data_IF_615629301744
#
_entry.id   IF_615629301744
#
_cell.length_a   1.000
_cell.length_b   1.000
_cell.length_c   1.000
_cell.angle_alpha   90.00
_cell.angle_beta   90.00
_cell.angle_gamma   90.00
#
_symmetry.space_group_name_H-M   'P 1'
#
loop_
_entity.id
_entity.type
_entity.pdbx_description
1 polymer ?
#
# COMPACT_ATOMS: atom_id res chain seq x y z
N UNK A 1 28.64 -4.03 -7.17
CA UNK A 1 27.27 -3.63 -7.89
C UNK A 1 26.58 -5.18 -8.39
N UNK A 2 26.85 -6.29 -8.06
CA UNK A 2 26.23 -7.21 -8.83
C UNK A 2 25.20 -8.07 -8.01
N UNK A 3 25.94 -8.30 -6.35
CA UNK A 3 25.04 -9.21 -5.98
C UNK A 3 23.30 -9.23 -5.63
N UNK A 4 23.00 -7.71 -5.89
CA UNK A 4 21.59 -7.04 -5.77
C UNK A 4 20.79 -7.60 -6.45
N UNK A 5 21.25 -7.87 -8.39
CA UNK A 5 20.95 -8.62 -9.21
C UNK A 5 20.68 -10.74 -9.33
N UNK A 6 20.95 -11.51 -8.41
CA UNK A 6 20.81 -12.51 -8.15
C UNK A 6 19.71 -12.62 -7.12
N UNK A 7 18.72 -12.52 -6.93
CA UNK A 7 18.00 -13.49 -6.61
C UNK A 7 16.74 -13.57 -7.19
N UNK A 8 16.88 -15.13 -7.08
CA UNK A 8 16.13 -16.21 -8.46
C UNK A 8 14.49 -16.65 -7.94
N UNK A 9 14.54 -15.89 -7.10
CA UNK A 9 12.64 -15.46 -6.38
C UNK A 9 12.60 -14.22 -6.97
N UNK A 10 13.20 -12.87 -7.53
CA UNK A 10 12.78 -11.95 -8.11
C UNK A 10 12.45 -12.16 -9.32
N UNK A 11 13.41 -12.98 -9.83
CA UNK A 11 13.61 -12.90 -11.36
C UNK A 11 12.40 -14.22 -11.38
N UNK A 12 12.00 -14.78 -11.05
CA UNK A 12 11.20 -16.06 -11.46
C UNK A 12 9.35 -15.18 -11.07
N UNK A 13 9.42 -14.36 -10.02
CA UNK A 13 8.37 -13.76 -10.01
C UNK A 13 8.08 -12.34 -10.95
N UNK A 14 9.61 -12.04 -11.83
CA UNK A 14 9.29 -10.94 -12.60
C UNK A 14 8.75 -11.95 -14.03
N UNK A 15 8.99 -13.18 -14.55
CA UNK A 15 8.72 -13.73 -15.57
C UNK A 15 7.00 -14.46 -15.39
N UNK A 16 6.64 -14.48 -14.17
CA UNK A 16 5.25 -14.84 -13.48
C UNK A 16 4.79 -14.04 -13.53
N UNK A 17 4.60 -12.83 -12.80
CA UNK A 17 3.76 -11.67 -13.22
C UNK A 17 3.08 -11.70 -14.40
N UNK A 18 3.76 -11.44 -15.79
CA UNK A 18 3.10 -10.81 -16.80
C UNK A 18 2.00 -12.38 -16.62
N UNK A 19 2.60 -13.58 -16.79
CA UNK A 19 1.82 -14.76 -17.78
C UNK A 19 0.74 -14.60 -16.55
N UNK A 20 0.52 -14.29 -15.35
CA UNK A 20 -0.90 -14.56 -14.18
C UNK A 20 -1.49 -13.04 -14.01
N UNK A 21 -0.95 -12.06 -14.84
CA UNK A 21 -1.93 -11.00 -14.83
C UNK A 21 -2.74 -10.77 -16.33
N UNK A 22 -2.13 -11.75 -17.33
CA UNK A 22 -2.81 -11.41 -18.72
C UNK A 22 -4.33 -11.55 -18.49
N UNK A 23 -5.09 -10.73 -18.49
CA UNK A 23 -6.46 -10.79 -18.55
C UNK A 23 -7.35 -11.22 -19.88
N UNK A 24 -8.32 -12.02 -19.88
CA UNK A 24 -9.02 -12.72 -20.41
C UNK A 24 -9.12 -11.57 -21.90
N UNK A 25 -9.17 -12.03 -23.38
CA UNK A 25 -8.88 -11.29 -24.45
C UNK A 25 -10.64 -10.71 -24.38
N UNK A 26 -10.98 -9.83 -24.51
CA UNK A 26 -12.30 -9.23 -23.93
C UNK A 26 -13.00 -8.50 -25.52
N UNK A 27 -11.46 -8.80 -26.70
CA UNK A 27 -11.95 -8.64 -28.21
C UNK A 27 -11.38 -10.04 -28.78
N UNK A 28 -11.80 -10.38 -30.22
CA UNK A 28 -11.22 -11.59 -30.89
C UNK A 28 -10.59 -10.88 -31.79
N UNK A 29 -9.37 -10.22 -31.84
CA UNK A 29 -8.73 -9.93 -32.80
C UNK A 29 -6.64 -10.71 -33.01
N UNK A 30 -6.62 -11.15 -34.02
CA UNK A 30 -5.27 -11.09 -34.41
C UNK A 30 -3.95 -11.02 -33.30
N UNK A 31 -4.38 -9.14 -33.60
CA UNK A 31 -3.30 -8.24 -32.63
C UNK A 31 -2.97 -8.96 -31.36
N UNK A 32 -4.31 -9.25 -30.70
CA UNK A 32 -4.25 -9.53 -29.35
C UNK A 32 -3.89 -10.99 -29.12
N UNK A 33 -4.02 -11.70 -29.86
CA UNK A 33 -3.47 -12.89 -29.89
C UNK A 33 -1.89 -13.19 -30.15
N UNK A 34 -1.48 -12.08 -31.03
CA UNK A 34 -0.39 -12.29 -31.42
C UNK A 34 0.84 -11.81 -29.81
N UNK A 35 0.03 -11.02 -28.97
CA UNK A 35 0.14 -10.14 -27.74
C UNK A 35 0.50 -11.29 -26.82
N UNK A 36 -0.90 -12.05 -27.03
CA UNK A 36 -0.79 -13.05 -26.04
C UNK A 36 0.66 -14.03 -26.44
N UNK A 37 0.49 -14.50 -27.47
CA UNK A 37 1.11 -15.51 -27.92
C UNK A 37 2.83 -14.78 -27.38
N UNK A 38 3.44 -13.84 -27.67
CA UNK A 38 4.51 -13.19 -27.58
C UNK A 38 4.52 -13.05 -26.18
N UNK A 39 4.02 -12.27 -25.44
CA UNK A 39 4.13 -12.15 -23.94
C UNK A 39 4.02 -13.48 -23.30
N UNK A 40 3.24 -14.60 -23.37
CA UNK A 40 3.41 -16.64 -22.81
C UNK A 40 4.34 -16.79 -23.49
N UNK A 41 5.29 -16.89 -24.18
CA UNK A 41 6.18 -17.50 -25.12
C UNK A 41 7.65 -16.68 -24.22
N UNK A 42 7.55 -15.45 -24.55
CA UNK A 42 8.87 -14.86 -24.07
C UNK A 42 9.25 -15.55 -22.49
N UNK A 43 8.16 -15.00 -21.42
CA UNK A 43 7.89 -15.12 -20.09
C UNK A 43 8.17 -17.14 -20.29
N UNK A 44 7.75 -17.88 -20.91
CA UNK A 44 7.97 -19.29 -20.58
C UNK A 44 9.65 -19.47 -21.16
N UNK A 45 9.62 -18.93 -21.98
CA UNK A 45 11.57 -19.05 -22.45
C UNK A 45 12.45 -18.36 -21.55
N UNK A 46 12.10 -17.40 -20.75
CA UNK A 46 12.72 -16.75 -19.56
C UNK A 46 12.93 -17.77 -18.66
N UNK A 47 11.44 -18.32 -18.30
CA UNK A 47 11.31 -19.11 -17.03
C UNK A 47 12.30 -20.87 -17.44
N UNK A 48 12.65 -21.62 -18.45
CA UNK A 48 13.56 -21.87 -19.08
C UNK A 48 14.49 -21.95 -18.89
N UNK A 49 15.36 -20.59 -18.65
CA UNK A 49 16.57 -20.34 -18.74
C UNK A 49 16.96 -20.34 -17.26
N UNK A 50 15.74 -20.46 -16.18
CA UNK A 50 16.25 -20.01 -14.67
C UNK A 50 16.60 -21.41 -14.00
N UNK A 51 16.54 -22.55 -14.81
CA UNK A 51 17.10 -23.86 -14.48
C UNK A 51 16.37 -24.29 -12.96
N UNK A 52 15.43 -24.01 -13.03
CA UNK A 52 14.26 -24.28 -11.49
C UNK A 52 14.16 -25.65 -11.84
N UNK A 53 14.49 -26.39 -10.75
CA UNK A 53 14.13 -28.06 -10.62
C UNK A 53 12.53 -28.33 -10.32
N UNK A 54 12.15 -27.52 -9.56
CA UNK A 54 10.47 -27.67 -9.37
C UNK A 54 9.60 -26.42 -9.51
N UNK A 55 9.41 -26.16 -11.48
CA UNK A 55 8.69 -24.97 -11.52
C UNK A 55 7.12 -24.78 -10.95
N UNK A 56 6.87 -26.29 -11.10
CA UNK A 56 5.33 -25.84 -10.40
C UNK A 56 5.28 -25.27 -8.48
N UNK A 57 6.13 -26.32 -8.61
CA UNK A 57 6.59 -26.04 -6.64
C UNK A 57 6.61 -24.25 -6.55
N UNK A 58 7.63 -23.38 -7.35
CA UNK A 58 7.45 -22.49 -7.61
C UNK A 58 6.15 -21.76 -7.50
N UNK A 59 6.09 -21.66 -8.38
CA UNK A 59 4.73 -21.30 -8.94
C UNK A 59 3.53 -21.10 -8.43
N UNK A 60 3.38 -22.41 -7.67
CA UNK A 60 2.35 -22.83 -6.54
C UNK A 60 2.97 -21.14 -5.42
N UNK A 61 3.99 -21.98 -5.16
CA UNK A 61 4.40 -20.86 -3.96
C UNK A 61 4.24 -19.07 -4.18
N UNK A 62 4.12 -18.56 -5.62
CA UNK A 62 4.53 -17.62 -5.87
C UNK A 62 2.80 -17.58 -5.66
N UNK A 63 1.72 -17.96 -6.31
CA UNK A 63 0.53 -18.37 -6.10
C UNK A 63 -0.36 -17.47 -4.93
N UNK A 64 0.28 -18.28 -4.11
CA UNK A 64 -0.01 -18.15 -2.65
C UNK A 64 0.55 -17.16 -1.98
N UNK A 65 1.76 -16.57 -1.95
CA UNK A 65 2.28 -15.45 -1.79
C UNK A 65 1.43 -14.11 -2.52
N UNK A 66 0.67 -13.94 -3.97
CA UNK A 66 0.79 -13.39 -4.64
C UNK A 66 -1.00 -12.87 -3.54
N UNK A 67 -1.79 -13.58 -3.10
CA UNK A 67 -2.39 -13.55 -2.20
C UNK A 67 -2.44 -12.48 -0.70
N UNK A 68 -1.30 -13.06 -0.77
CA UNK A 68 -0.96 -11.57 0.98
C UNK A 68 -1.17 -10.52 0.89
N UNK A 69 -1.24 -9.64 2.20
CA UNK A 69 -1.47 -8.49 2.12
C UNK A 69 0.06 -7.85 2.15
N UNK A 70 0.14 -6.33 1.53
CA UNK A 70 1.63 -6.22 1.63
C UNK A 70 2.43 -6.06 2.80
N UNK A 71 1.75 -6.11 4.11
CA UNK A 71 3.04 -6.41 5.15
C UNK A 71 3.14 -7.45 5.79
N UNK A 72 2.29 -8.76 5.18
CA UNK A 72 2.68 -10.05 5.36
C UNK A 72 3.79 -10.55 4.74
N UNK A 73 3.68 -10.02 3.09
CA UNK A 73 4.78 -9.95 2.08
C UNK A 73 6.12 -9.25 2.47
N UNK A 74 6.06 -8.21 3.01
CA UNK A 74 7.12 -7.53 3.58
C UNK A 74 7.97 -8.58 4.71
N UNK A 75 6.91 -8.87 5.58
CA UNK A 75 7.49 -10.01 6.47
C UNK A 75 8.01 -11.01 6.25
N UNK A 76 7.18 -11.33 5.16
CA UNK A 76 8.32 -12.63 4.31
C UNK A 76 9.33 -12.89 3.87
N UNK A 77 9.62 -11.65 3.09
CA UNK A 77 10.90 -11.20 2.70
C UNK A 77 11.80 -10.75 3.27
N UNK A 78 11.46 -10.18 5.03
CA UNK A 78 12.80 -10.25 5.88
C UNK A 78 13.18 -11.41 6.34
N UNK A 79 12.21 -12.31 6.69
CA UNK A 79 12.57 -13.49 7.19
C UNK A 79 12.96 -14.87 6.46
N UNK A 80 12.94 -14.29 5.19
CA UNK A 80 13.48 -15.56 3.78
C UNK A 80 14.72 -15.00 3.00
N UNK A 81 15.32 -13.92 3.72
CA UNK A 81 17.02 -13.09 3.42
C UNK A 81 17.49 -14.06 2.63
N UNK A 82 17.95 -15.50 3.33
CA UNK A 82 19.11 -16.28 3.07
C UNK A 82 18.80 -17.66 2.09
N UNK A 83 17.47 -17.88 1.63
CA UNK A 83 17.61 -19.40 0.94
C UNK A 83 16.84 -18.77 -0.36
N UNK A 84 17.34 -19.66 -1.34
CA UNK A 84 16.76 -20.35 -2.80
C UNK A 84 15.07 -19.99 -2.53
N UNK A 85 14.55 -20.04 -3.55
CA UNK A 85 13.14 -20.70 -3.94
C UNK A 85 12.50 -21.38 -3.32
N UNK A 86 11.66 -20.49 -2.69
CA UNK A 86 11.01 -21.25 -1.61
C UNK A 86 9.95 -22.46 -1.99
N UNK A 87 9.88 -23.75 -1.76
CA UNK A 87 8.76 -24.14 -1.79
C UNK A 87 7.57 -24.39 -1.17
N UNK A 88 6.71 -24.95 -2.01
CA UNK A 88 5.37 -25.02 -1.66
C UNK A 88 4.84 -24.87 0.03
N UNK A 89 5.46 -26.05 0.22
CA UNK A 89 5.47 -26.12 2.13
C UNK A 89 6.31 -25.21 2.88
N UNK A 90 6.73 -24.79 2.52
CA UNK A 90 7.47 -23.62 3.18
C UNK A 90 7.01 -22.40 3.59
N UNK A 91 6.32 -22.11 2.58
CA UNK A 91 5.14 -20.71 1.99
C UNK A 91 4.25 -20.91 2.99
N UNK A 92 3.90 -22.26 2.83
CA UNK A 92 2.46 -22.79 3.55
C UNK A 92 2.76 -23.09 5.54
N UNK A 93 3.93 -23.42 5.66
CA UNK A 93 5.02 -23.24 6.94
C UNK A 93 4.56 -22.02 7.79
N UNK A 94 5.35 -20.95 7.10
CA UNK A 94 5.15 -19.73 7.04
C UNK A 94 3.83 -18.84 7.25
N UNK A 95 3.31 -19.04 6.37
CA UNK A 95 1.71 -18.83 6.35
C UNK A 95 0.76 -19.24 7.51
N UNK A 96 1.45 -20.31 8.29
CA UNK A 96 0.08 -20.92 9.25
C UNK A 96 1.07 -20.42 10.74
N UNK A 97 2.38 -19.90 10.38
CA UNK A 97 3.02 -19.36 11.39
C UNK A 97 3.16 -17.90 11.72
N UNK A 98 2.51 -17.03 10.97
CA UNK A 98 1.89 -15.71 10.82
C UNK A 98 0.45 -15.51 11.68
N UNK A 99 -0.33 -16.90 10.86
CA UNK A 99 -1.88 -16.95 11.04
C UNK A 99 -1.59 -17.08 12.45
N UNK A 100 -0.91 -18.06 13.30
CA UNK A 100 -0.82 -18.37 14.65
C UNK A 100 -0.73 -16.95 15.37
N UNK A 101 0.58 -16.65 14.88
CA UNK A 101 1.03 -15.16 15.88
C UNK A 101 -0.11 -13.97 15.74
N UNK A 102 -0.37 -13.89 14.85
CA UNK A 102 -2.16 -13.01 14.65
C UNK A 102 -2.90 -13.46 15.63
N UNK A 103 -3.16 -14.78 15.74
CA UNK A 103 -4.21 -15.36 16.87
C UNK A 103 -3.83 -14.93 18.27
N UNK A 104 -2.59 -14.98 18.94
CA UNK A 104 -2.33 -15.24 20.03
C UNK A 104 -2.04 -13.76 20.21
N UNK A 105 -2.08 -12.76 19.13
CA UNK A 105 -2.12 -11.39 19.59
C UNK A 105 -3.27 -10.87 20.39
N UNK A 106 -3.40 -9.87 21.11
CA UNK A 106 -4.25 -9.60 21.99
C UNK A 106 -5.16 -8.56 21.65
N UNK A 107 -4.38 -7.81 20.37
CA UNK A 107 -4.67 -6.58 19.49
C UNK A 107 -5.52 -6.68 18.35
N UNK A 108 -5.65 -8.46 17.98
CA UNK A 108 -6.79 -8.62 16.52
C UNK A 108 -7.70 -9.38 16.93
N UNK A 109 -8.46 -9.31 17.96
CA UNK A 109 -9.59 -9.19 18.66
C UNK A 109 -11.06 -7.86 17.98
N UNK A 110 -10.58 -7.46 16.92
CA UNK A 110 -11.27 -6.43 16.67
C UNK A 110 -12.26 -7.23 15.86
N UNK A 111 -12.72 -7.92 16.38
CA UNK A 111 -14.52 -8.44 16.01
C UNK A 111 -14.81 -7.89 14.81
N UNK A 112 -15.19 -9.05 14.35
CA UNK A 112 -16.21 -8.09 12.56
C UNK A 112 -17.17 -7.96 13.09
N UNK A 113 -17.19 -6.92 13.29
CA UNK A 113 -18.09 -5.27 12.96
C UNK A 113 -18.60 -5.28 11.87
N UNK A 114 -19.99 -5.66 11.58
CA UNK A 114 -20.41 -5.48 10.59
C UNK A 114 -20.26 -3.69 10.61
N UNK A 115 -20.32 -3.32 8.92
CA UNK A 115 -19.87 -1.66 8.49
C UNK A 115 -21.10 -1.31 9.14
N UNK A 116 -20.71 -0.82 10.19
CA UNK A 116 -21.65 1.01 10.43
C UNK A 116 -20.87 2.27 9.95
N UNK A 117 -21.33 2.65 9.28
CA UNK A 117 -20.91 3.90 8.15
C UNK A 117 -20.63 4.78 10.02
N UNK A 118 -19.42 5.54 10.56
CA UNK A 118 -18.85 6.38 11.43
C UNK A 118 -19.57 7.50 10.27
N UNK A 119 -20.28 7.96 11.32
CA UNK A 119 -20.25 9.44 11.20
C UNK A 119 -19.47 10.00 12.49
N UNK A 120 -18.41 10.93 11.82
CA UNK A 120 -17.56 11.43 12.91
C UNK A 120 -18.28 12.45 14.04
N UNK A 121 -18.38 12.04 15.08
CA UNK A 121 -18.39 12.84 16.03
C UNK A 121 -17.40 13.13 16.74
N UNK A 122 -16.62 14.31 16.57
CA UNK A 122 -15.62 14.48 17.25
C UNK A 122 -16.63 15.21 18.49
N UNK A 123 -16.00 14.73 19.81
CA UNK A 123 -16.60 15.57 21.14
C UNK A 123 -15.67 16.32 21.42
N UNK A 124 -15.81 18.17 21.14
CA UNK A 124 -14.87 19.05 21.42
C UNK A 124 -15.78 20.04 22.56
N UNK A 125 -14.73 19.93 23.84
CA UNK A 125 -15.38 20.74 24.27
C UNK A 125 -15.44 21.73 24.44
N UNK A 126 -16.51 22.62 24.80
CA UNK A 126 -16.79 23.62 24.45
C UNK A 126 -16.13 24.61 25.66
N UNK A 127 -14.68 24.81 25.28
CA UNK A 127 -14.06 26.38 25.77
C UNK A 127 -14.32 27.48 24.96
N UNK A 128 -15.55 28.39 25.99
CA UNK A 128 -16.48 29.58 25.90
C UNK A 128 -14.72 30.74 25.85
N UNK A 129 -14.14 30.72 25.29
CA UNK A 129 -13.12 31.73 24.66
C UNK A 129 -13.45 32.72 23.91
N UNK A 130 -14.06 33.80 24.17
CA UNK A 130 -14.44 35.30 23.03
C UNK A 130 -13.49 34.99 21.30
N UNK A 131 -14.10 34.73 20.78
CA UNK A 131 -13.22 34.52 19.40
C UNK A 131 -13.29 36.34 19.37
N UNK A 132 -11.95 36.73 19.16
CA UNK A 132 -11.74 38.48 18.95
C UNK A 132 -10.59 37.91 17.92
N UNK A 133 -11.08 39.21 16.92
CA UNK A 133 -10.38 39.11 15.78
C UNK A 133 -8.95 39.69 15.99
N UNK A 134 -7.75 39.33 15.78
CA UNK A 134 -6.82 39.69 16.17
C UNK A 134 -6.72 41.43 14.84
N UNK A 135 -6.91 41.02 13.94
CA UNK A 135 -6.89 42.48 13.05
C UNK A 135 -7.70 43.67 13.27
N UNK A 136 -9.14 43.04 13.63
CA UNK A 136 -10.16 44.38 14.17
C UNK A 136 -10.09 44.24 15.97
N UNK A 137 -9.31 43.96 16.63
CA UNK A 137 -8.97 44.58 17.86
C UNK A 137 -10.23 44.47 18.88
N UNK A 138 -11.63 43.60 19.12
CA UNK A 138 -11.99 43.73 19.68
C UNK A 138 -13.71 44.21 19.41
N UNK A 139 -13.40 44.51 18.11
CA UNK A 139 -14.84 45.38 17.76
C UNK A 139 -15.36 44.44 17.45
N UNK A 140 -15.36 43.60 16.91
CA UNK A 140 -16.02 42.54 16.20
C UNK A 140 -15.44 41.00 16.41
N UNK A 141 -16.46 39.73 16.84
CA UNK A 141 -16.57 38.36 16.97
C UNK A 141 -16.73 37.74 15.95
N UNK A 142 -15.23 37.48 15.41
CA UNK A 142 -15.32 36.38 13.93
C UNK A 142 -13.99 35.92 14.10
N UNK A 143 -14.00 34.92 13.23
CA UNK A 143 -12.63 34.01 12.86
C UNK A 143 -11.99 34.44 11.85
N UNK A 144 -10.51 35.08 11.76
CA UNK A 144 -9.51 35.69 10.88
C UNK A 144 -10.34 35.26 9.21
N UNK A 145 -10.27 34.05 9.14
CA UNK A 145 -10.71 33.81 8.06
C UNK A 145 -11.94 34.25 7.39
N UNK A 146 -13.28 35.20 8.38
CA UNK A 146 -13.83 35.88 7.56
C UNK A 146 -13.74 37.59 8.18
N UNK A 147 -13.06 37.98 8.16
CA UNK A 147 -12.58 39.68 8.44
C UNK A 147 -12.07 39.83 7.08
N UNK A 148 -13.49 41.00 6.08
CA UNK A 148 -13.14 41.29 5.28
C UNK A 148 -11.74 42.20 5.33
N UNK A 149 -11.53 42.84 6.15
CA UNK A 149 -10.33 44.10 6.52
C UNK A 149 -8.92 43.14 6.26
N UNK A 150 -8.80 41.40 6.66
CA UNK A 150 -7.97 41.02 6.52
C UNK A 150 -8.16 40.12 4.71
N UNK A 151 -9.14 39.94 4.20
CA UNK A 151 -9.17 39.35 3.16
C UNK A 151 -8.92 40.85 1.92
N UNK A 152 -9.21 41.51 2.34
CA UNK A 152 -8.81 42.92 0.96
C UNK A 152 -7.16 43.53 1.53
N UNK A 153 -6.37 42.37 2.55
CA UNK A 153 -5.03 43.68 2.67
C UNK A 153 -4.22 42.42 1.56
N UNK A 154 -3.44 42.93 0.87
CA UNK A 154 -2.22 42.45 0.23
C UNK A 154 -1.30 40.76 0.83
N UNK A 155 -0.88 40.25 -0.01
CA UNK A 155 -0.36 39.26 0.56
C UNK A 155 1.07 39.34 1.53
N UNK A 156 1.74 40.62 1.77
CA UNK A 156 2.68 40.80 2.17
C UNK A 156 2.40 41.21 3.59
N UNK A 157 1.45 42.05 3.85
CA UNK A 157 0.56 42.42 5.10
C UNK A 157 0.36 41.11 6.01
N UNK A 158 -0.68 40.28 5.28
CA UNK A 158 -1.02 39.29 5.63
C UNK A 158 -0.34 38.32 6.62
N UNK A 159 1.28 37.92 5.93
CA UNK A 159 2.12 37.30 6.67
C UNK A 159 2.30 37.38 8.05
N UNK A 160 2.48 39.32 8.25
CA UNK A 160 2.58 39.56 9.57
C UNK A 160 1.53 39.01 10.97
N UNK A 161 0.55 38.81 10.58
CA UNK A 161 -0.42 38.46 11.40
C UNK A 161 -0.39 37.10 11.76
N UNK A 162 0.18 36.28 10.71
CA UNK A 162 -0.05 34.65 10.84
C UNK A 162 1.39 34.17 11.52
N UNK A 163 1.81 35.00 11.60
CA UNK A 163 3.41 34.58 12.39
C UNK A 163 3.12 35.26 13.89
N UNK A 164 2.14 36.02 13.85
CA UNK A 164 2.50 36.35 15.80
C UNK A 164 1.88 35.07 16.76
N UNK A 165 1.34 33.95 16.15
CA UNK A 165 0.64 33.06 16.60
C UNK A 165 1.47 31.86 16.74
N UNK A 166 2.27 32.04 16.69
CA UNK A 166 3.58 30.70 16.94
C UNK A 166 4.71 31.63 18.08
N UNK A 167 4.46 31.73 19.01
CA UNK A 167 5.61 31.70 19.62
C UNK A 167 4.29 31.44 21.31
#
# INVERSE_FOLDING_TARGET
MVEKYQNPRALATAFLNPILELEPNQVASASCLNILLDTFDSAFQALGKLNINDLADVAYSYLLLSKLDSETKSLFENTSRSSSLLTYKETLKFIKEQARIYSMSPVNARSIVNKVSKSHNYFVEKVTSKLECVVCASTKQHLISQCDEFSSMGRFEKVKFLVSDVI
#
